data_IF_636139685737
#
_entry.id   IF_636139685737
#
_cell.length_a   1.000
_cell.length_b   1.000
_cell.length_c   1.000
_cell.angle_alpha   90.00
_cell.angle_beta   90.00
_cell.angle_gamma   90.00
#
_symmetry.space_group_name_H-M   'P 1'
#
loop_
_entity.id
_entity.type
_entity.pdbx_description
1 polymer ?
#
# COMPACT_ATOMS: atom_id res chain seq x y z
N UNK A 1 -10.86 -16.93 -4.28
CA UNK A 1 -11.26 -15.69 -3.55
C UNK A 1 -11.14 -14.69 -4.85
N UNK A 2 -12.42 -13.68 -4.98
CA UNK A 2 -11.92 -13.03 -5.66
C UNK A 2 -11.34 -12.21 -5.95
N UNK A 3 -11.09 -11.12 -7.11
CA UNK A 3 -10.13 -10.02 -6.90
C UNK A 3 -10.13 -8.99 -5.73
N UNK A 4 -11.36 -8.53 -5.72
CA UNK A 4 -11.96 -7.53 -4.82
C UNK A 4 -12.04 -8.28 -3.30
N UNK A 5 -12.25 -9.41 -3.07
CA UNK A 5 -12.42 -9.58 -1.66
C UNK A 5 -10.69 -10.17 -1.52
N UNK A 6 -9.58 -10.20 -1.92
CA UNK A 6 -8.26 -10.25 -1.90
C UNK A 6 -7.89 -8.72 -1.41
N UNK A 7 -8.15 -7.80 -2.08
CA UNK A 7 -7.92 -6.34 -2.26
C UNK A 7 -8.86 -5.68 -0.97
N UNK A 8 -10.16 -5.89 -0.47
CA UNK A 8 -10.63 -5.99 0.77
C UNK A 8 -10.05 -6.16 1.74
N UNK A 9 -9.18 -7.27 1.89
CA UNK A 9 -8.61 -8.06 3.09
C UNK A 9 -7.57 -7.46 3.02
N UNK A 10 -6.72 -6.90 1.94
CA UNK A 10 -5.56 -6.32 1.66
C UNK A 10 -5.27 -4.51 2.17
N UNK A 11 -6.70 -4.13 2.08
CA UNK A 11 -7.24 -2.67 2.97
C UNK A 11 -7.06 -2.77 4.09
N UNK A 12 -7.82 -3.79 4.44
CA UNK A 12 -8.28 -4.14 6.27
C UNK A 12 -6.92 -3.91 7.18
N UNK A 13 -5.85 -5.21 6.18
CA UNK A 13 -4.44 -5.12 6.67
C UNK A 13 -3.57 -3.80 6.73
N UNK A 14 -4.09 -3.23 5.34
CA UNK A 14 -3.40 -1.86 5.47
C UNK A 14 -4.01 -0.72 6.96
N UNK A 15 -5.02 -0.66 7.00
CA UNK A 15 -5.80 0.06 7.85
C UNK A 15 -5.17 0.19 9.17
N UNK A 16 -5.10 -1.90 9.77
CA UNK A 16 -4.73 -1.56 10.83
C UNK A 16 -2.68 -1.24 10.61
N UNK A 17 -2.53 -1.77 9.68
CA UNK A 17 -0.59 -1.46 9.42
C UNK A 17 -0.35 0.07 9.80
N UNK A 18 -1.19 1.05 9.29
CA UNK A 18 -1.30 2.19 9.91
C UNK A 18 -1.32 2.91 10.91
N UNK A 19 -2.53 1.93 11.55
CA UNK A 19 -2.98 2.55 13.03
C UNK A 19 -1.73 1.94 13.54
N UNK A 20 -0.96 1.38 13.74
CA UNK A 20 0.56 1.21 14.04
C UNK A 20 1.75 2.05 14.19
N UNK A 21 1.39 3.03 13.22
CA UNK A 21 2.71 4.12 13.33
C UNK A 21 2.88 5.27 13.88
N UNK A 22 3.31 5.36 14.95
CA UNK A 22 3.61 6.00 16.11
C UNK A 22 3.26 5.49 17.10
N UNK A 23 2.55 4.52 17.54
CA UNK A 23 2.28 3.80 18.61
C UNK A 23 3.46 3.49 19.51
N UNK A 24 3.33 4.07 20.67
CA UNK A 24 4.05 3.84 22.01
C UNK A 24 4.79 2.24 21.79
N UNK A 25 5.69 1.72 21.89
CA UNK A 25 6.44 0.86 21.97
C UNK A 25 6.98 0.23 23.53
N UNK A 26 7.09 -0.12 24.14
CA UNK A 26 7.59 -0.86 25.53
C UNK A 26 9.07 -1.42 25.25
N UNK A 27 10.48 -0.85 25.42
CA UNK A 27 11.44 -1.46 25.36
C UNK A 27 11.15 -2.20 26.57
N UNK A 28 11.43 -3.56 26.57
CA UNK A 28 11.44 -4.49 27.72
C UNK A 28 12.49 -4.42 28.64
N UNK A 29 13.31 -4.13 28.05
CA UNK A 29 14.74 -3.54 29.17
C UNK A 29 15.05 -2.60 29.81
N UNK A 30 14.44 -1.32 29.61
CA UNK A 30 14.57 -0.09 30.55
C UNK A 30 13.54 0.61 30.62
N UNK A 31 12.01 0.44 29.96
CA UNK A 31 10.90 0.66 30.33
C UNK A 31 10.76 2.15 29.72
N UNK A 32 11.61 2.20 28.56
CA UNK A 32 11.43 3.38 27.48
C UNK A 32 10.55 3.16 26.62
N UNK A 33 9.47 4.11 26.52
CA UNK A 33 8.96 4.29 25.20
C UNK A 33 9.10 4.95 24.13
N UNK A 34 9.41 3.94 23.15
CA UNK A 34 9.81 4.53 21.88
C UNK A 34 8.77 4.77 20.81
N UNK A 35 8.98 4.85 19.70
CA UNK A 35 8.04 5.07 18.81
C UNK A 35 8.69 4.25 17.70
N UNK A 36 8.58 3.05 17.19
CA UNK A 36 9.01 1.86 16.63
C UNK A 36 8.46 2.00 15.24
N UNK A 37 9.12 2.70 14.43
CA UNK A 37 9.11 2.85 12.72
C UNK A 37 10.35 2.49 12.51
N UNK A 38 10.93 2.24 11.29
CA UNK A 38 12.04 2.30 10.22
C UNK A 38 11.56 2.65 9.03
N UNK A 39 12.22 3.71 8.76
CA UNK A 39 11.92 4.25 7.11
C UNK A 39 13.48 4.72 6.46
N UNK A 40 13.98 3.95 5.38
CA UNK A 40 15.22 4.19 4.81
C UNK A 40 14.64 4.28 3.39
N UNK A 41 15.58 5.81 3.16
CA UNK A 41 15.38 6.30 1.66
C UNK A 41 16.71 6.21 1.31
N UNK A 42 16.37 5.84 -0.10
CA UNK A 42 18.05 5.58 -0.88
C UNK A 42 17.16 5.86 -2.59
N UNK A 43 17.85 7.07 -3.17
CA UNK A 43 17.46 7.70 -4.10
C UNK A 43 18.90 7.21 -5.38
N UNK A 44 18.20 6.39 -6.69
CA UNK A 44 19.25 6.53 -7.77
C UNK A 44 18.51 7.05 -8.57
N UNK A 45 19.45 8.21 -9.63
CA UNK A 45 19.01 8.91 -10.40
C UNK A 45 20.00 8.51 -11.52
N UNK A 46 19.54 8.46 -12.76
CA UNK A 46 19.86 7.93 -13.80
C UNK A 46 19.81 6.51 -13.79
N UNK A 47 19.04 5.98 -13.45
CA UNK A 47 19.46 3.93 -12.83
C UNK A 47 18.82 3.90 -14.02
N UNK A 48 19.91 2.82 -14.56
CA UNK A 48 19.38 1.98 -15.96
C UNK A 48 19.45 -0.16 -15.13
N UNK A 49 18.42 -0.60 -15.58
CA UNK A 49 18.25 -1.89 -15.01
C UNK A 49 18.98 -2.83 -15.51
N UNK A 50 20.03 -2.46 -16.39
CA UNK A 50 20.85 -3.38 -16.75
C UNK A 50 22.36 -3.80 -16.03
N UNK A 51 22.86 -4.91 -16.07
CA UNK A 51 23.81 -5.62 -15.07
C UNK A 51 25.27 -4.82 -14.85
N UNK A 52 25.26 -3.48 -16.38
CA UNK A 52 26.65 -3.47 -16.47
C UNK A 52 26.50 -1.91 -16.21
N UNK A 53 25.75 -1.10 -15.77
CA UNK A 53 25.83 0.22 -16.04
C UNK A 53 25.99 0.92 -14.20
N UNK A 54 27.37 1.55 -14.18
CA UNK A 54 27.48 1.57 -12.94
C UNK A 54 27.70 3.60 -13.04
N UNK A 55 27.01 4.05 -13.66
CA UNK A 55 27.23 5.60 -13.30
C UNK A 55 25.53 6.12 -13.16
N UNK A 56 25.27 6.07 -12.00
CA UNK A 56 24.18 6.31 -11.23
C UNK A 56 24.58 7.15 -10.32
N UNK A 57 23.82 8.42 -10.59
CA UNK A 57 24.28 9.13 -9.36
C UNK A 57 23.53 9.33 -8.06
N UNK A 58 24.45 8.64 -6.83
CA UNK A 58 23.97 8.70 -5.83
C UNK A 58 24.36 10.12 -4.55
N UNK A 59 23.45 10.11 -3.62
CA UNK A 59 23.75 11.57 -2.76
C UNK A 59 23.36 10.89 -1.58
N UNK A 60 23.99 10.89 -0.54
CA UNK A 60 23.68 9.94 0.62
C UNK A 60 23.86 11.47 1.49
N UNK A 61 23.99 12.62 1.23
CA UNK A 61 23.43 14.27 2.03
C UNK A 61 22.19 14.37 1.36
N UNK A 62 21.91 14.23 -0.05
CA UNK A 62 20.76 13.98 -0.16
C UNK A 62 19.00 13.74 0.58
N UNK A 63 19.74 12.31 0.34
CA UNK A 63 19.10 10.69 0.92
C UNK A 63 18.87 11.01 2.42
N UNK A 64 20.02 11.77 2.97
CA UNK A 64 19.71 11.87 4.57
C UNK A 64 18.92 12.86 4.50
N UNK A 65 18.53 14.13 4.02
CA UNK A 65 17.55 15.14 3.94
C UNK A 65 16.81 15.13 3.25
N UNK A 66 16.32 14.58 2.48
CA UNK A 66 14.49 13.60 2.26
C UNK A 66 14.44 12.62 3.02
N UNK A 67 15.09 11.78 3.43
CA UNK A 67 14.55 10.99 4.84
C UNK A 67 13.99 11.08 6.02
N UNK A 68 14.53 12.39 5.93
CA UNK A 68 14.14 13.96 7.09
C UNK A 68 12.28 14.19 6.54
N UNK A 69 12.16 14.73 5.87
CA UNK A 69 10.94 15.25 5.50
C UNK A 69 10.24 14.17 4.66
N UNK A 70 10.36 12.46 4.55
CA UNK A 70 9.82 11.94 4.48
C UNK A 70 9.01 11.38 5.69
N UNK A 71 10.27 10.81 6.63
CA UNK A 71 9.63 10.95 8.35
C UNK A 71 9.12 12.29 8.92
N UNK A 72 9.06 12.90 8.38
CA UNK A 72 7.97 14.45 8.70
C UNK A 72 6.68 14.35 8.88
N UNK A 73 6.76 14.09 7.29
CA UNK A 73 5.20 13.27 6.64
C UNK A 73 4.81 12.13 6.43
N UNK A 74 5.89 11.15 7.35
CA UNK A 74 5.13 9.95 6.99
C UNK A 74 3.51 9.67 7.02
N UNK A 75 3.36 10.06 8.17
CA UNK A 75 1.67 9.84 8.92
C UNK A 75 0.72 10.02 7.24
N UNK A 76 1.14 11.59 7.19
CA UNK A 76 0.52 12.19 5.73
C UNK A 76 0.64 10.74 4.42
N UNK A 77 1.51 10.69 4.12
CA UNK A 77 1.80 9.82 3.37
C UNK A 77 1.10 8.19 3.13
N UNK A 78 1.55 7.96 4.36
CA UNK A 78 0.53 6.34 4.91
C UNK A 78 -0.92 7.01 4.53
N UNK A 79 -1.21 8.12 5.20
CA UNK A 79 -2.99 8.03 4.82
C UNK A 79 -3.06 7.89 3.30
N UNK A 80 -2.49 8.93 2.56
CA UNK A 80 -2.83 8.67 0.90
C UNK A 80 -2.53 7.83 0.69
N UNK A 81 -1.61 6.65 1.15
CA UNK A 81 -1.07 5.14 0.27
C UNK A 81 -2.62 4.28 0.77
N UNK A 82 -3.12 4.19 1.93
CA UNK A 82 -4.20 3.90 2.17
C UNK A 82 -5.61 4.31 1.43
N UNK A 83 -5.87 5.51 1.12
CA UNK A 83 -6.39 5.94 0.51
C UNK A 83 -6.31 5.35 -0.97
N UNK A 84 -5.02 5.25 -1.56
CA UNK A 84 -5.34 4.78 -3.01
C UNK A 84 -5.23 3.09 -3.06
N UNK A 85 -4.97 2.78 -2.02
CA UNK A 85 -5.16 0.87 -1.76
C UNK A 85 -7.55 0.75 -1.23
N UNK A 86 -7.67 1.95 -1.20
CA UNK A 86 -9.24 1.87 -1.08
C UNK A 86 -10.09 2.16 -2.00
N UNK A 87 -9.33 3.18 -3.10
CA UNK A 87 -9.97 3.39 -4.15
C UNK A 87 -9.90 2.34 -5.62
N UNK A 88 -8.95 1.35 -5.26
CA UNK A 88 -8.22 0.20 -6.13
C UNK A 88 -9.43 -1.02 -5.71
N UNK A 89 -9.61 -0.86 -3.90
CA UNK A 89 -11.27 -1.70 -3.82
C UNK A 89 -12.71 -1.83 -4.30
N UNK A 90 -12.50 -0.30 -3.93
CA UNK A 90 -14.08 0.34 -4.69
C UNK A 90 -14.02 0.01 -6.58
N UNK A 91 -12.99 0.23 -6.95
CA UNK A 91 -13.05 -0.09 -8.59
C UNK A 91 -13.03 -1.49 -9.01
N UNK A 92 -12.81 -2.69 -8.05
CA UNK A 92 -12.62 -3.66 -8.09
C UNK A 92 -13.72 -4.21 -8.15
N UNK A 93 -14.70 -3.76 -6.44
CA UNK A 93 -15.84 -4.15 -6.50
C UNK A 93 -16.91 -4.13 -7.83
N UNK A 94 -16.52 -2.34 -7.92
CA UNK A 94 -17.41 -2.11 -9.31
C UNK A 94 -17.32 -3.02 -10.36
N UNK A 95 -16.26 -3.37 -11.03
CA UNK A 95 -16.08 -4.12 -12.01
C UNK A 95 -16.62 -5.78 -11.85
N UNK A 96 -16.88 -6.16 -10.67
CA UNK A 96 -17.23 -7.61 -10.21
C UNK A 96 -18.95 -7.49 -10.54
N UNK A 97 -19.51 -6.46 -10.14
CA UNK A 97 -20.68 -6.09 -9.93
C UNK A 97 -21.17 -6.19 -11.23
N UNK A 98 -20.44 -5.41 -12.27
CA UNK A 98 -21.02 -5.82 -13.64
C UNK A 98 -21.03 -7.20 -14.33
N UNK A 99 -19.77 -7.90 -14.30
CA UNK A 99 -19.57 -9.61 -14.15
C UNK A 99 -20.79 -10.11 -13.30
N UNK A 100 -21.51 -9.64 -12.31
CA UNK A 100 -22.73 -10.96 -11.72
C UNK A 100 -23.65 -10.52 -12.39
N UNK A 101 -24.31 -9.11 -12.68
CA UNK A 101 -25.36 -8.99 -13.54
C UNK A 101 -25.22 -9.51 -14.55
N UNK A 102 -23.86 -9.95 -15.00
CA UNK A 102 -24.21 -10.19 -16.96
C UNK A 102 -24.54 -12.09 -16.58
N UNK A 103 -23.50 -12.41 -15.35
CA UNK A 103 -24.45 -13.91 -15.11
C UNK A 103 -25.40 -14.06 -14.63
N UNK A 104 -25.80 -12.84 -13.63
CA UNK A 104 -27.34 -13.40 -13.50
C UNK A 104 -28.40 -13.42 -14.46
N UNK A 105 -28.02 -12.62 -15.33
CA UNK A 105 -29.22 -12.65 -16.72
C UNK A 105 -28.49 -13.83 -17.18
N UNK A 106 -27.87 -14.23 -18.07
CA UNK A 106 -27.88 -15.95 -18.33
C UNK A 106 -28.17 -17.01 -17.62
N UNK A 107 -28.68 -16.66 -16.30
CA UNK A 107 -29.19 -17.11 -15.00
C UNK A 107 -30.41 -17.60 -15.31
N UNK A 108 -31.00 -15.86 -15.57
CA UNK A 108 -32.59 -15.79 -15.73
C UNK A 108 -32.88 -16.66 -17.37
N UNK A 109 -31.99 -16.17 -18.10
CA UNK A 109 -32.26 -16.63 -19.93
C UNK A 109 -32.40 -18.33 -19.44
N UNK A 110 -31.48 -19.22 -18.99
CA UNK A 110 -31.74 -20.68 -18.45
C UNK A 110 -32.93 -21.13 -17.98
N UNK A 111 -33.01 -20.55 -16.91
CA UNK A 111 -34.50 -20.28 -16.34
C UNK A 111 -35.95 -19.94 -17.00
N UNK A 112 -35.50 -19.63 -17.48
CA UNK A 112 -37.08 -19.22 -18.70
C UNK A 112 -36.90 -20.15 -19.45
N UNK A 113 -36.10 -20.50 -20.18
CA UNK A 113 -36.03 -22.35 -21.21
C UNK A 113 -36.18 -23.40 -20.64
N UNK A 114 -36.27 -23.84 -19.13
CA UNK A 114 -36.75 -24.90 -18.46
C UNK A 114 -38.09 -25.07 -18.09
#
# INVERSE_FOLDING_TARGET
>A
MSNAENLKREVADAREYVGKIGRPQHHFRDGSVGRLHRLDVASEIGHQESTGSTNYWKDKAFDLALAKIVRDRFAELSAAALELMEQGYKAARIAEKDALLASLAEIEALESEA
#
